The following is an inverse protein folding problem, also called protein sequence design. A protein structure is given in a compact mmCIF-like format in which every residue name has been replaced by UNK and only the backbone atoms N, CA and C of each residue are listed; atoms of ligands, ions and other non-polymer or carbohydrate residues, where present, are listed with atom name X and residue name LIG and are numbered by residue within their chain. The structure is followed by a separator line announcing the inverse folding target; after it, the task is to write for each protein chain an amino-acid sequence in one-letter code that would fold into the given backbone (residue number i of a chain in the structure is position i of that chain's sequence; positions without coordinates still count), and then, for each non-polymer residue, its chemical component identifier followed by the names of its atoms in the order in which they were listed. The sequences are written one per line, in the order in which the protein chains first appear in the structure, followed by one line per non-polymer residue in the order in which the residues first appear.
data_IF_469491319590
#
_entry.id   IF_469491319590
#
_cell.length_a   1.000
_cell.length_b   1.000
_cell.length_c   1.000
_cell.angle_alpha   90.00
_cell.angle_beta   90.00
_cell.angle_gamma   90.00
#
_symmetry.space_group_name_H-M   'P 1'
#
loop_
_entity.id
_entity.type
_entity.pdbx_description
1 polymer ?
#
# COMPACT_ATOMS: atom_id res chain seq x y z
N UNK A 1 -4.33 9.26 16.51
CA UNK A 1 -5.46 8.72 16.10
C UNK A 1 -5.85 7.83 14.82
N UNK A 2 -5.67 8.40 13.57
CA UNK A 2 -5.80 8.27 12.29
C UNK A 2 -4.89 6.87 11.85
N UNK A 3 -3.87 6.65 12.62
CA UNK A 3 -2.76 5.89 11.93
C UNK A 3 -3.34 4.61 12.15
N UNK A 4 -3.92 4.22 13.10
CA UNK A 4 -4.52 2.71 12.54
C UNK A 4 -5.60 2.50 12.02
N UNK A 5 -6.53 4.09 12.25
CA UNK A 5 -7.42 3.57 11.04
C UNK A 5 -7.15 3.56 9.64
N UNK A 6 -6.30 4.42 9.47
CA UNK A 6 -5.54 4.09 7.82
C UNK A 6 -4.89 2.61 7.67
N UNK A 7 -4.63 2.29 8.93
CA UNK A 7 -3.72 0.79 8.49
C UNK A 7 -5.18 -0.38 8.07
N UNK A 8 -6.43 0.20 8.48
CA UNK A 8 -7.69 -0.83 7.85
C UNK A 8 -7.74 -1.03 6.59
N UNK A 9 -6.67 0.24 6.14
CA UNK A 9 -6.78 -0.49 4.35
C UNK A 9 -5.60 -0.95 3.90
N UNK A 10 -5.26 -1.49 4.40
CA UNK A 10 -3.78 -2.55 4.13
C UNK A 10 -2.45 -2.06 4.14
N UNK A 11 -2.21 -0.59 4.79
CA UNK A 11 -1.08 -0.13 4.90
C UNK A 11 -0.58 -0.76 6.26
N UNK A 12 1.24 -0.63 6.06
CA UNK A 12 1.50 -0.80 7.07
C UNK A 12 1.49 0.20 8.02
N UNK A 13 2.24 0.03 9.52
CA UNK A 13 2.12 1.04 10.44
C UNK A 13 3.31 2.08 10.07
N UNK A 14 3.79 2.00 9.50
CA UNK A 14 5.50 3.16 8.90
C UNK A 14 4.71 3.55 7.93
N UNK A 15 4.03 2.87 6.78
CA UNK A 15 3.10 3.57 5.62
C UNK A 15 2.04 4.75 5.82
N UNK A 16 1.04 3.72 7.05
CA UNK A 16 0.33 4.58 7.42
C UNK A 16 0.92 6.11 8.17
N UNK A 17 1.99 6.12 9.12
CA UNK A 17 2.83 7.11 9.82
C UNK A 17 3.03 8.03 8.63
N UNK A 18 3.97 7.56 7.28
CA UNK A 18 4.22 8.55 6.90
C UNK A 18 3.00 9.28 5.64
N UNK A 19 2.32 8.61 5.30
CA UNK A 19 0.99 8.88 4.73
C UNK A 19 0.45 10.01 5.46
N UNK A 20 0.15 10.07 6.75
CA UNK A 20 -0.53 11.02 7.53
C UNK A 20 0.21 12.44 7.64
N UNK A 21 1.65 11.55 8.00
CA UNK A 21 2.50 12.98 8.19
C UNK A 21 2.46 14.07 7.15
N UNK A 22 2.62 13.71 5.48
CA UNK A 22 2.76 14.20 4.66
C UNK A 22 1.23 14.71 4.25
N UNK A 23 0.28 14.50 4.56
CA UNK A 23 -1.05 15.01 4.36
C UNK A 23 -1.26 15.80 4.92
N UNK A 24 -0.70 16.26 6.34
CA UNK A 24 -0.19 16.94 7.25
C UNK A 24 0.70 18.05 6.98
N UNK A 25 1.49 17.78 6.33
CA UNK A 25 2.73 19.23 6.18
C UNK A 25 2.24 19.17 4.55
N UNK A 26 2.45 18.57 3.94
CA UNK A 26 2.60 18.69 2.06
C UNK A 26 3.50 18.70 1.98
N UNK A 27 4.29 18.99 0.82
CA UNK A 27 5.80 18.51 -0.11
C UNK A 27 6.77 18.83 1.03
N UNK A 28 7.62 17.60 1.44
CA UNK A 28 8.75 17.64 1.63
C UNK A 28 9.43 16.88 1.30
N UNK A 29 10.69 16.96 2.10
CA UNK A 29 11.55 16.30 1.31
C UNK A 29 11.87 15.20 2.57
N UNK A 30 12.64 14.05 1.70
CA UNK A 30 12.79 12.86 2.45
C UNK A 30 13.01 12.86 4.24
N UNK A 31 14.10 13.84 4.75
CA UNK A 31 14.66 14.22 5.69
C UNK A 31 13.76 14.57 6.43
N UNK A 32 12.75 15.74 6.10
CA UNK A 32 11.65 16.16 6.56
C UNK A 32 11.00 15.04 7.16
N UNK A 33 10.10 14.66 6.19
CA UNK A 33 8.85 13.60 6.48
C UNK A 33 9.63 12.57 7.36
N UNK A 34 10.84 11.70 7.22
CA UNK A 34 11.17 10.92 8.33
C UNK A 34 11.28 11.24 10.00
N UNK A 35 11.72 12.89 9.73
CA UNK A 35 11.78 13.36 10.88
C UNK A 35 10.88 13.56 11.62
N UNK A 36 9.66 14.23 10.87
CA UNK A 36 8.41 14.77 11.27
C UNK A 36 7.51 12.99 11.69
N UNK A 37 7.58 12.10 10.85
CA UNK A 37 6.58 10.69 11.13
C UNK A 37 7.65 9.94 12.22
N UNK A 38 8.86 10.51 12.97
CA UNK A 38 9.66 9.27 13.60
C UNK A 38 9.77 8.17 13.32
N UNK A 39 10.41 8.46 12.13
CA UNK A 39 11.13 6.84 11.57
C UNK A 39 12.35 6.92 11.06
N UNK A 40 13.28 6.30 11.25
CA UNK A 40 14.65 6.27 9.86
C UNK A 40 14.21 6.70 8.82
N UNK A 41 15.52 7.04 8.46
CA UNK A 41 15.30 7.50 6.84
C UNK A 41 15.51 6.23 6.05
N UNK A 42 16.35 5.16 6.17
CA UNK A 42 15.88 4.49 5.43
C UNK A 42 14.29 3.41 5.59
N UNK A 43 13.82 3.80 6.68
CA UNK A 43 12.23 3.09 6.74
C UNK A 43 11.86 3.73 5.78
N UNK A 44 11.31 5.36 5.94
CA UNK A 44 11.26 6.02 5.01
C UNK A 44 11.01 6.16 3.39
N UNK A 45 12.42 5.77 3.68
CA UNK A 45 12.69 5.72 1.85
C UNK A 45 12.18 4.39 1.05
N UNK A 46 11.62 3.37 2.04
CA UNK A 46 11.47 1.90 2.24
C UNK A 46 9.57 2.17 1.81
N UNK A 47 9.00 3.22 2.75
CA UNK A 47 7.58 3.26 3.12
C UNK A 47 7.24 4.04 1.90
N UNK A 48 8.12 5.43 1.00
CA UNK A 48 7.56 5.41 0.37
C UNK A 48 7.94 5.19 -0.89
N UNK A 49 8.18 4.08 -1.23
CA UNK A 49 8.53 3.90 -2.26
C UNK A 49 7.26 2.45 -2.66
N UNK A 50 7.21 1.94 -1.28
CA UNK A 50 5.85 0.98 -1.50
C UNK A 50 4.56 2.05 -1.31
N UNK A 51 4.52 3.31 -1.05
CA UNK A 51 3.20 3.93 -0.93
C UNK A 51 3.22 4.43 -2.62
N UNK A 52 3.96 4.65 -3.09
CA UNK A 52 4.34 4.74 -4.73
C UNK A 52 3.66 4.35 -5.53
N UNK A 53 4.39 2.76 -5.33
CA UNK A 53 3.69 1.92 -5.88
C UNK A 53 2.33 1.61 -5.96
N UNK A 54 1.67 1.87 -4.91
CA UNK A 54 0.31 1.78 -4.55
C UNK A 54 -0.49 2.75 -5.12
N UNK A 55 0.42 3.94 -5.91
CA UNK A 55 -0.43 4.97 -6.49
C UNK A 55 -0.84 6.34 -5.32
N UNK A 56 -0.10 5.90 -4.18
CA UNK A 56 -0.83 6.76 -3.00
C UNK A 56 0.53 8.43 -2.80
N UNK A 57 1.74 8.12 -2.99
CA UNK A 57 2.40 8.94 -2.81
C UNK A 57 3.44 9.43 -4.07
N UNK A 58 3.90 10.83 -4.49
CA UNK A 58 4.50 10.99 -6.06
C UNK A 58 5.81 11.59 -5.15
N UNK A 59 6.45 12.21 -6.52
CA UNK A 59 7.76 12.95 -6.27
C UNK A 59 7.09 14.13 -6.92
N UNK A 60 7.47 15.54 -6.56
CA UNK A 60 7.38 16.48 -7.12
C UNK A 60 8.68 17.26 -7.23
N UNK A 61 9.41 17.58 -8.35
CA UNK A 61 10.53 18.35 -8.94
C UNK A 61 10.48 19.34 -8.20
N UNK A 62 11.33 20.35 -7.74
CA UNK A 62 11.24 21.49 -7.15
C UNK A 62 12.97 21.91 -7.04
N UNK A 63 13.37 22.10 -8.27
CA UNK A 63 14.75 22.71 -8.41
C UNK A 63 15.95 21.33 -8.04
N UNK A 64 16.33 21.79 -7.16
CA UNK A 64 17.44 21.13 -7.13
C UNK A 64 16.96 19.41 -5.81
N UNK A 65 16.25 19.32 -5.27
CA UNK A 65 16.20 18.67 -4.75
C UNK A 65 14.36 17.57 -4.82
N UNK A 66 14.23 16.65 -5.15
CA UNK A 66 13.16 16.07 -4.84
C UNK A 66 12.14 16.27 -4.13
N UNK A 67 10.94 16.37 -4.03
CA UNK A 67 9.99 17.00 -2.52
C UNK A 67 9.33 15.57 -3.14
N UNK A 68 8.57 14.81 -2.29
CA UNK A 68 7.67 13.86 -1.71
C UNK A 68 6.30 14.18 -1.26
N UNK A 69 5.02 13.96 -1.74
CA UNK A 69 3.79 14.10 -1.01
C UNK A 69 3.02 12.76 -1.43
N UNK A 70 1.73 13.16 -0.53
CA UNK A 70 0.61 12.28 -0.84
C UNK A 70 -0.18 12.60 -2.46
N UNK A 71 -0.35 11.63 -3.00
CA UNK A 71 -1.58 11.82 -4.28
C UNK A 71 -2.76 12.48 -3.82
N UNK A 72 -3.43 12.57 -4.43
CA UNK A 72 -5.38 13.04 -3.86
C UNK A 72 -5.92 11.82 -3.29
N UNK A 73 -6.22 12.09 -2.44
CA UNK A 73 -7.17 10.61 -1.52
C UNK A 73 -8.16 9.89 -2.27
N UNK A 74 -8.69 10.85 -3.62
CA UNK A 74 -9.29 10.03 -4.03
C UNK A 74 -8.44 8.68 -4.64
N UNK A 75 -7.28 8.49 -5.16
CA UNK A 75 -6.87 7.18 -4.82
C UNK A 75 -6.66 6.15 -3.69
N UNK A 76 -6.59 6.42 -2.75
CA UNK A 76 -7.15 5.47 -1.91
C UNK A 76 -8.61 4.62 -2.27
N UNK A 77 -8.94 5.38 -2.61
CA UNK A 77 -10.72 4.16 -3.46
C UNK A 77 -10.16 3.78 -4.53
N UNK A 78 -9.10 4.42 -5.44
CA UNK A 78 -8.81 3.21 -6.44
C UNK A 78 -8.04 2.05 -6.36
N UNK A 79 -6.87 2.56 -5.20
CA UNK A 79 -6.25 1.51 -4.33
C UNK A 79 -7.00 0.27 -3.76
N UNK A 80 -8.09 0.33 -3.13
CA UNK A 80 -9.01 -0.73 -2.11
C UNK A 80 -9.90 -0.76 -3.29
N UNK A 81 -10.26 -0.64 -4.19
CA UNK A 81 -11.48 -1.53 -5.70
C UNK A 81 -10.22 -1.81 -5.87
N UNK A 82 -8.84 -1.49 -6.68
CA UNK A 82 -7.96 -2.20 -7.14
C UNK A 82 -7.76 -4.14 -6.14
N UNK A 83 -7.80 -3.54 -5.26
CA UNK A 83 -7.60 -5.48 -4.36
C UNK A 83 -9.08 -5.78 -4.15
N UNK A 84 -10.29 -5.17 -4.29
CA UNK A 84 -11.47 -5.91 -4.40
C UNK A 84 -11.45 -6.51 -5.89
N UNK A 85 -11.42 -6.03 -7.08
CA UNK A 85 -11.21 -6.59 -8.22
C UNK A 85 -10.45 -7.50 -8.10
N UNK A 86 -9.36 -7.81 -7.32
CA UNK A 86 -8.38 -8.67 -7.56
C UNK A 86 -8.59 -9.73 -7.35
N UNK A 87 -9.36 -9.57 -5.75
CA UNK A 87 -9.58 -10.87 -4.92
C UNK A 87 -11.04 -11.43 -5.71
N UNK A 88 -11.90 -10.40 -6.37
CA UNK A 88 -12.83 -11.17 -7.21
C UNK A 88 -12.67 -12.27 -8.05
N UNK A 89 -11.20 -11.48 -8.90
CA UNK A 89 -10.64 -12.15 -9.57
C UNK A 89 -10.04 -13.69 -9.35
N UNK A 90 -9.61 -13.77 -8.08
CA UNK A 90 -9.04 -14.70 -7.71
C UNK A 90 -9.86 -16.17 -7.12
N UNK A 91 -10.76 -15.30 -6.42
CA UNK A 91 -12.21 -16.35 -6.12
C UNK A 91 -12.63 -16.46 -7.13
N UNK A 92 -12.82 -15.89 -8.59
CA UNK A 92 -13.70 -16.69 -9.58
C UNK A 92 -12.38 -17.84 -10.04
N UNK A 93 -11.38 -17.48 -10.00
CA UNK A 93 -10.09 -18.51 -10.58
C UNK A 93 -10.13 -19.57 -9.64
N UNK A 94 -10.27 -19.28 -8.90
CA UNK A 94 -10.50 -20.53 -7.30
C UNK A 94 -12.02 -21.66 -7.98
N UNK A 95 -12.76 -20.84 -7.81
CA UNK A 95 -14.20 -21.32 -8.56
C UNK A 95 -13.79 -22.48 -10.09
N UNK A 96 -13.01 -21.76 -11.24
CA UNK A 96 -12.76 -22.22 -11.92
C UNK A 96 -12.39 -23.78 -12.17
N UNK A 97 -11.09 -23.78 -10.66
CA UNK A 97 -10.35 -24.76 -10.85
C UNK A 97 -10.50 -26.06 -9.70
N UNK A 98 -11.56 -25.23 -8.97
CA UNK A 98 -11.90 -25.85 -7.76
C UNK A 98 -11.75 -27.57 -7.88
N UNK A 99 -12.91 -28.13 -8.71
CA UNK A 99 -13.26 -29.09 -8.83
C UNK A 99 -11.92 -30.00 -9.53
N UNK A 100 -11.24 -30.15 -10.13
CA UNK A 100 -9.71 -30.27 -10.52
C UNK A 100 -8.84 -30.18 -9.31
N UNK A 101 -8.86 -29.87 -8.52
CA UNK A 101 -7.97 -29.30 -7.37
C UNK A 101 -8.59 -30.35 -6.63
N UNK A 102 -9.76 -30.58 -6.21
CA UNK A 102 -10.64 -31.71 -5.60
C UNK A 102 -10.42 -33.13 -6.02
N UNK A 103 -10.74 -33.44 -6.98
CA UNK A 103 -9.79 -34.41 -7.87
C UNK A 103 -8.96 -35.49 -7.45
N UNK A 104 -7.43 -33.96 -7.69
CA UNK A 104 -6.33 -34.55 -7.14
C UNK A 104 -5.61 -34.50 -6.13
N UNK A 105 -6.74 -34.14 -5.08
CA UNK A 105 -6.72 -34.56 -3.61
C UNK A 105 -7.42 -35.94 -3.11
N UNK A 106 -8.43 -36.27 -3.84
CA UNK A 106 -9.05 -37.69 -3.44
C UNK A 106 -8.12 -39.09 -4.63
N UNK A 107 -7.29 -38.44 -5.22
CA UNK A 107 -6.49 -39.59 -6.30
C UNK A 107 -5.32 -39.37 -4.75
N UNK A 108 -4.58 -38.63 -4.03
CA UNK A 108 -3.78 -38.43 -2.96
C UNK A 108 -4.07 -39.69 -1.89
N UNK A 109 -5.62 -39.68 -1.79
CA UNK A 109 -5.63 -40.59 -0.12
C UNK A 109 -5.42 -41.82 -0.30
N UNK A 110 -4.53 -42.04 0.79
CA UNK A 110 -4.87 -43.82 0.80
C UNK A 110 -5.92 -44.14 0.79
N UNK A 111 -5.89 -45.27 0.19
CA UNK A 111 -7.09 -46.22 -0.07
C UNK A 111 -7.43 -47.52 0.06
#
# INVERSE_FOLDING_TARGET
MFVSTIERLGLTEKESKLYLTSLRIGPASMQVLARKAKIDRGTAYHATKTLSEKGLFEVVENGKRPLFRVTDPKALYSYVEGKKRVADEQFAALQEMYSDLEQLYQVGLPG
#
